data_IF_287666177284
#
_entry.id   IF_287666177284
#
_cell.length_a   1.000
_cell.length_b   1.000
_cell.length_c   1.000
_cell.angle_alpha   90.00
_cell.angle_beta   90.00
_cell.angle_gamma   90.00
#
_symmetry.space_group_name_H-M   'P 1'
#
loop_
_entity.id
_entity.type
_entity.pdbx_description
1 polymer ?
#
# COMPACT_ATOMS: atom_id res chain seq x y z
N UNK A 1 -7.89 -18.93 19.45
CA UNK A 1 -7.81 -17.25 19.34
C UNK A 1 -8.54 -16.65 20.36
N UNK A 2 -7.40 -15.22 20.76
CA UNK A 2 -7.84 -14.50 21.76
C UNK A 2 -7.04 -13.23 21.98
N UNK A 3 -6.93 -12.90 22.49
CA UNK A 3 -5.91 -11.45 22.54
C UNK A 3 -5.06 -11.67 22.85
N UNK A 4 -4.59 -12.73 23.75
CA UNK A 4 -3.00 -13.49 23.87
C UNK A 4 -2.81 -14.15 22.70
N UNK A 5 -2.88 -13.25 21.95
CA UNK A 5 -2.07 -14.56 20.19
C UNK A 5 -1.14 -13.36 20.03
N UNK A 6 -0.17 -14.12 19.26
CA UNK A 6 0.76 -13.15 19.56
C UNK A 6 1.02 -13.13 17.77
N UNK A 7 1.45 -12.00 17.27
CA UNK A 7 1.60 -11.88 15.93
C UNK A 7 2.69 -13.06 15.55
N UNK A 8 2.83 -13.37 14.08
CA UNK A 8 3.64 -14.47 13.78
C UNK A 8 5.15 -13.53 13.40
N UNK A 9 4.83 -12.12 13.28
CA UNK A 9 6.02 -11.31 13.43
C UNK A 9 5.73 -10.37 14.10
N UNK A 10 6.41 -9.65 15.32
CA UNK A 10 6.22 -8.61 16.46
C UNK A 10 5.76 -7.27 15.35
N UNK A 11 5.45 -6.18 15.79
CA UNK A 11 5.25 -4.82 15.15
C UNK A 11 6.05 -3.79 16.36
N UNK A 12 7.71 -3.28 15.29
CA UNK A 12 8.27 -2.61 15.86
C UNK A 12 7.93 -1.04 15.99
N UNK A 13 7.76 -0.40 16.57
CA UNK A 13 7.48 1.04 17.17
C UNK A 13 8.43 1.62 16.77
N UNK A 14 7.90 3.06 16.40
CA UNK A 14 9.25 4.25 16.05
C UNK A 14 10.19 4.43 17.13
N UNK A 15 9.62 3.62 18.41
CA UNK A 15 10.59 3.99 19.63
C UNK A 15 10.96 3.00 20.26
N UNK A 16 10.85 1.81 19.14
CA UNK A 16 12.13 0.30 19.33
C UNK A 16 11.04 -0.53 20.53
N UNK A 17 10.16 -0.25 20.66
CA UNK A 17 8.77 -1.21 21.52
C UNK A 17 8.43 -2.05 20.73
N UNK A 18 8.10 -3.44 20.77
CA UNK A 18 7.65 -4.12 20.33
C UNK A 18 6.54 -4.66 20.55
N UNK A 19 5.18 -4.39 19.75
CA UNK A 19 4.09 -4.82 19.82
C UNK A 19 3.88 -6.58 19.85
N UNK A 20 3.88 -7.49 20.61
CA UNK A 20 3.98 -9.08 20.62
C UNK A 20 2.83 -9.63 20.25
N UNK A 21 1.59 -9.39 21.06
CA UNK A 21 0.26 -9.81 21.36
C UNK A 21 -0.52 -8.95 20.55
N UNK A 22 -1.74 -9.23 20.30
CA UNK A 22 -2.63 -8.79 19.70
C UNK A 22 -3.40 -7.46 20.64
N UNK A 23 -3.51 -8.05 22.09
CA UNK A 23 -3.37 -7.16 23.18
C UNK A 23 -2.71 -6.35 23.66
N UNK A 24 -1.28 -6.31 23.27
CA UNK A 24 -0.16 -5.21 23.29
C UNK A 24 -0.63 -4.22 22.37
N UNK A 25 -1.17 -4.87 20.93
CA UNK A 25 -1.54 -3.66 19.78
C UNK A 25 -2.78 -3.19 20.33
N UNK A 26 -3.66 -3.64 20.95
CA UNK A 26 -5.07 -2.74 21.50
C UNK A 26 -5.14 -1.94 22.46
N UNK A 27 -3.89 -2.28 23.51
CA UNK A 27 -3.54 -1.55 24.77
C UNK A 27 -2.99 -0.39 23.77
N UNK A 28 -2.20 -0.48 23.15
CA UNK A 28 -1.13 0.40 22.33
C UNK A 28 -2.00 1.72 21.48
N UNK A 29 -3.12 0.82 20.51
CA UNK A 29 -4.24 1.79 20.34
C UNK A 29 -5.07 2.46 21.01
N UNK A 30 -5.17 1.91 22.22
CA UNK A 30 -6.33 2.86 23.27
C UNK A 30 -5.63 3.99 24.08
N UNK A 31 -3.84 3.72 23.93
CA UNK A 31 -3.46 5.19 24.43
C UNK A 31 -2.91 6.18 23.91
N UNK A 32 -3.66 6.41 22.26
CA UNK A 32 -3.56 6.89 21.42
C UNK A 32 -4.51 8.45 21.44
N UNK A 33 -4.35 9.68 21.88
CA UNK A 33 -4.88 10.30 21.01
C UNK A 33 -6.36 10.62 20.04
N UNK A 34 -7.33 10.68 20.77
CA UNK A 34 -9.12 10.20 20.57
C UNK A 34 -8.57 11.30 19.02
N UNK A 35 -8.24 12.15 18.89
CA UNK A 35 -7.82 12.91 17.49
C UNK A 35 -7.45 11.58 16.64
N UNK A 36 -5.76 11.10 16.67
CA UNK A 36 -5.26 9.75 16.04
C UNK A 36 -6.39 8.68 15.82
N UNK A 37 -7.18 8.15 17.22
CA UNK A 37 -7.82 7.16 16.91
C UNK A 37 -9.18 6.78 15.96
N UNK A 38 -9.51 8.24 15.68
CA UNK A 38 -10.83 8.45 14.36
C UNK A 38 -10.07 8.55 13.47
N UNK A 39 -8.80 8.37 12.69
CA UNK A 39 -8.19 8.46 11.59
C UNK A 39 -8.51 7.59 11.22
N UNK A 40 -8.99 7.13 10.12
CA UNK A 40 -9.40 5.87 9.11
C UNK A 40 -8.25 5.04 9.53
N UNK A 41 -7.36 5.30 8.85
CA UNK A 41 -6.04 3.66 9.31
C UNK A 41 -6.03 3.35 10.63
N UNK A 42 -6.43 4.36 11.98
CA UNK A 42 -6.43 3.56 13.05
C UNK A 42 -7.57 3.13 13.14
N UNK A 43 -8.55 3.28 13.02
CA UNK A 43 -10.27 2.83 12.62
C UNK A 43 -10.01 1.56 12.24
N UNK A 44 -9.14 1.20 10.68
CA UNK A 44 -9.15 0.22 10.32
C UNK A 44 -8.15 -0.93 10.44
N UNK A 45 -7.19 -0.40 11.64
CA UNK A 45 -6.30 -1.23 12.57
C UNK A 45 -7.01 -1.62 13.70
N UNK A 46 -7.66 -0.84 14.48
CA UNK A 46 -9.17 -1.32 15.83
C UNK A 46 -9.74 -2.07 15.12
N UNK A 47 -10.51 -2.18 14.03
CA UNK A 47 -11.02 -3.18 13.18
C UNK A 47 -10.66 -4.40 13.00
N UNK A 48 -9.65 -4.49 12.69
CA UNK A 48 -8.76 -5.52 12.15
C UNK A 48 -7.87 -6.49 12.98
N UNK A 49 -7.55 -5.88 14.71
CA UNK A 49 -7.51 -6.33 15.77
C UNK A 49 -8.82 -7.25 16.15
N UNK A 50 -9.88 -6.49 16.18
CA UNK A 50 -11.02 -6.67 16.96
C UNK A 50 -11.79 -8.34 15.81
N UNK A 51 -11.76 -7.82 14.65
CA UNK A 51 -11.80 -9.52 13.87
C UNK A 51 -10.76 -10.84 14.62
N UNK A 52 -9.65 -10.57 14.44
CA UNK A 52 -8.62 -11.60 14.67
C UNK A 52 -8.97 -11.93 16.15
N UNK A 53 -9.07 -10.98 17.06
CA UNK A 53 -9.10 -11.33 18.56
C UNK A 53 -10.48 -11.51 18.43
N UNK A 54 -11.73 -11.87 18.19
CA UNK A 54 -12.64 -12.60 18.22
C UNK A 54 -13.42 -13.02 17.27
N UNK A 55 -13.26 -13.50 15.90
CA UNK A 55 -13.55 -14.28 14.98
C UNK A 55 -12.14 -15.05 14.51
N UNK A 56 -10.90 -14.69 15.01
CA UNK A 56 -9.94 -15.31 14.26
C UNK A 56 -9.40 -14.95 13.23
N UNK A 57 -8.30 -15.73 12.67
CA UNK A 57 -8.00 -15.27 11.43
C UNK A 57 -6.35 -15.14 11.13
N UNK A 58 -5.76 -14.60 10.18
CA UNK A 58 -4.21 -13.93 10.41
C UNK A 58 -3.83 -12.92 11.29
N UNK A 59 -3.05 -13.58 11.58
CA UNK A 59 -2.34 -12.50 12.46
C UNK A 59 -1.56 -11.40 11.81
N UNK A 60 -1.33 -11.96 10.45
CA UNK A 60 -0.42 -10.70 9.56
C UNK A 60 -1.53 -9.46 8.88
N UNK A 61 -3.29 -9.67 9.25
CA UNK A 61 -4.07 -8.75 8.50
C UNK A 61 -4.08 -7.43 9.45
N UNK A 62 -3.96 -8.28 11.17
CA UNK A 62 -3.66 -7.03 11.97
C UNK A 62 -2.87 -6.60 11.90
N UNK A 63 -1.47 -6.87 12.09
CA UNK A 63 -0.19 -6.58 11.42
C UNK A 63 0.18 -5.59 10.24
N UNK A 64 -0.64 -5.64 9.19
CA UNK A 64 -0.53 -4.83 7.90
C UNK A 64 -1.27 -3.59 8.13
N UNK A 65 -2.41 -3.58 8.59
CA UNK A 65 -3.16 -2.48 9.32
C UNK A 65 -2.76 -1.42 10.20
N UNK A 66 -1.99 -2.30 11.07
CA UNK A 66 -1.09 -1.80 12.50
C UNK A 66 0.32 -0.63 11.90
N UNK A 67 0.75 -1.56 10.62
CA UNK A 67 1.81 -0.99 9.72
C UNK A 67 1.47 0.25 9.31
N UNK A 68 0.56 0.01 8.82
CA UNK A 68 -0.15 1.42 7.86
C UNK A 68 -0.87 2.63 8.68
N UNK A 69 -1.27 2.44 9.99
CA UNK A 69 -1.68 3.30 10.80
C UNK A 69 -0.63 3.78 11.37
N UNK A 70 0.68 3.37 11.48
CA UNK A 70 2.13 3.56 11.97
C UNK A 70 2.70 4.70 10.98
N UNK A 71 2.65 3.72 9.31
CA UNK A 71 3.23 5.12 8.18
C UNK A 71 2.06 5.99 8.06
N UNK A 72 0.79 6.52 8.52
CA UNK A 72 0.07 7.20 8.00
C UNK A 72 0.74 8.71 8.67
N UNK A 73 1.38 8.74 9.88
CA UNK A 73 2.15 10.00 10.42
C UNK A 73 3.02 10.45 9.49
N UNK A 74 3.46 9.85 9.07
CA UNK A 74 4.33 10.16 7.86
C UNK A 74 3.41 11.22 6.52
N UNK A 75 4.13 12.07 6.03
CA UNK A 75 3.78 12.41 4.76
C UNK A 75 4.46 11.31 3.53
N UNK A 76 2.97 11.11 2.99
CA UNK A 76 3.30 10.41 1.60
C UNK A 76 5.13 10.22 1.35
N UNK A 77 6.03 9.78 0.77
CA UNK A 77 7.22 9.87 0.38
C UNK A 77 6.56 10.60 -1.04
N UNK A 78 7.29 11.62 -0.82
CA UNK A 78 6.96 12.61 -2.21
C UNK A 78 6.57 11.65 -3.25
N UNK A 79 5.72 11.10 -3.73
CA UNK A 79 5.60 11.02 -5.12
C UNK A 79 6.89 11.27 -6.46
N UNK A 80 8.06 10.95 -6.48
CA UNK A 80 8.73 11.13 -7.05
C UNK A 80 8.23 11.32 -8.43
N UNK A 81 7.57 12.08 -9.07
CA UNK A 81 6.39 11.95 -10.32
C UNK A 81 7.39 11.28 -11.41
N UNK A 82 7.22 10.16 -11.75
CA UNK A 82 8.28 9.06 -12.62
C UNK A 82 7.72 10.35 -14.09
N UNK A 83 8.58 10.60 -14.30
CA UNK A 83 8.37 11.90 -15.38
C UNK A 83 7.81 10.61 -16.40
N UNK A 84 6.66 10.98 -17.08
CA UNK A 84 6.25 9.96 -18.14
C UNK A 84 7.80 10.01 -19.39
N UNK A 85 8.40 9.22 -19.44
CA UNK A 85 9.06 9.04 -20.56
C UNK A 85 8.10 9.10 -21.59
N UNK A 86 8.85 10.44 -22.30
CA UNK A 86 8.11 11.63 -23.56
C UNK A 86 8.67 10.67 -24.79
N UNK A 87 7.99 9.43 -24.93
CA UNK A 87 8.28 8.36 -26.25
C UNK A 87 8.17 9.15 -27.45
N UNK A 88 9.03 10.20 -28.12
CA UNK A 88 9.15 10.27 -29.27
C UNK A 88 8.67 9.49 -30.35
N UNK A 89 7.21 9.76 -30.65
CA UNK A 89 6.81 9.05 -31.63
C UNK A 89 7.59 9.65 -33.21
N UNK A 90 8.26 8.76 -33.13
CA UNK A 90 9.27 8.76 -35.14
C UNK A 90 8.07 8.78 -35.75
N UNK A 91 7.28 9.60 -36.34
CA UNK A 91 6.92 9.33 -37.49
C UNK A 91 7.57 9.03 -38.56
N UNK A 92 7.12 7.50 -39.46
CA UNK A 92 7.56 7.07 -40.57
C UNK A 92 7.05 7.95 -41.90
N UNK A 93 7.53 8.63 -42.96
CA UNK A 93 6.80 8.71 -44.12
C UNK A 93 6.10 7.98 -44.78
N UNK A 94 4.85 8.00 -44.84
CA UNK A 94 4.03 7.52 -45.79
C UNK A 94 4.51 6.98 -47.10
N UNK A 95 5.08 6.00 -47.28
CA UNK A 95 5.89 5.24 -48.46
C UNK A 95 4.87 5.31 -49.95
N UNK A 96 4.79 6.38 -50.45
CA UNK A 96 4.68 6.66 -51.51
C UNK A 96 4.60 5.48 -52.50
N UNK A 97 3.26 5.03 -52.92
CA UNK A 97 3.30 4.00 -54.09
C UNK A 97 3.69 4.69 -55.31
N UNK A 98 5.43 3.56 -56.08
CA UNK A 98 5.10 4.31 -57.19
C UNK A 98 4.48 3.82 -58.48
N UNK A 99 3.84 4.82 -59.32
CA UNK A 99 3.37 4.73 -60.61
C UNK A 99 3.98 3.35 -61.40
N UNK A 100 2.91 2.97 -61.84
CA UNK A 100 3.32 1.14 -62.77
C UNK A 100 3.40 2.00 -63.57
N UNK A 101 4.93 1.93 -64.79
CA UNK A 101 5.44 2.74 -66.05
C UNK A 101 4.60 1.26 -66.74
N UNK A 102 3.91 2.46 -67.64
CA UNK A 102 3.44 1.71 -68.78
C UNK A 102 4.46 1.50 -70.22
N UNK A 103 4.94 0.41 -69.71
CA UNK A 103 5.35 -0.20 -71.04
C UNK A 103 4.75 0.02 -72.16
N UNK A 104 5.55 1.15 -73.04
CA UNK A 104 4.48 1.01 -74.60
C UNK A 104 5.53 -0.30 -75.47
N UNK A 105 4.74 -0.97 -76.04
CA UNK A 105 4.93 -1.68 -76.91
C UNK A 105 5.75 -1.15 -78.44
N UNK A 106 6.56 -1.23 -79.53
CA UNK A 106 7.03 -0.95 -80.64
C UNK A 106 6.38 -2.22 -81.28
#
# INVERSE_FOLDING_TARGET
>A
MGWSEPFDEPIVLPNGRHLVTLLNAGNYVATLPAATQRRPEWQAAAEALLLVAERGGPTMLARIRMARALNASEPPPALRARSANSFRIIRWPKRKKSPTGTVRAR
#
